data_IF_227184762827
#
_entry.id   IF_227184762827
#
_cell.length_a   1.000
_cell.length_b   1.000
_cell.length_c   1.000
_cell.angle_alpha   90.00
_cell.angle_beta   90.00
_cell.angle_gamma   90.00
#
_symmetry.space_group_name_H-M   'P 1'
#
loop_
_entity.id
_entity.type
_entity.pdbx_description
1 polymer ?
#
# COMPACT_ATOMS: atom_id res chain seq x y z
N UNK A 1 45.64 -28.32 -20.30
CA UNK A 1 45.21 -28.42 -18.29
C UNK A 1 44.25 -27.56 -17.93
N UNK A 2 45.28 -26.70 -17.97
CA UNK A 2 44.63 -25.25 -16.70
C UNK A 2 42.98 -24.61 -17.97
N UNK A 3 43.44 -24.30 -18.72
CA UNK A 3 42.48 -23.50 -19.82
C UNK A 3 41.34 -24.46 -20.26
N UNK A 4 41.42 -25.32 -20.03
CA UNK A 4 40.10 -26.81 -20.30
C UNK A 4 39.27 -26.90 -19.21
N UNK A 5 40.11 -26.73 -17.92
CA UNK A 5 39.49 -26.40 -16.38
C UNK A 5 38.56 -25.29 -16.19
N UNK A 6 39.15 -23.98 -16.57
CA UNK A 6 38.84 -22.69 -16.81
C UNK A 6 37.65 -22.54 -18.06
N UNK A 7 37.74 -23.36 -19.08
CA UNK A 7 36.37 -23.38 -19.88
C UNK A 7 35.45 -24.08 -19.17
N UNK A 8 35.34 -25.32 -18.56
CA UNK A 8 34.53 -26.04 -17.60
C UNK A 8 33.98 -25.18 -16.92
N UNK A 9 34.72 -24.82 -15.94
CA UNK A 9 34.53 -24.06 -15.12
C UNK A 9 33.17 -22.52 -15.53
N UNK A 10 34.00 -21.79 -16.34
CA UNK A 10 33.01 -20.61 -17.23
C UNK A 10 31.83 -21.52 -17.27
N UNK A 11 31.45 -22.38 -18.06
CA UNK A 11 30.62 -22.93 -18.57
C UNK A 11 29.69 -23.67 -17.47
N UNK A 12 30.05 -23.80 -16.69
CA UNK A 12 29.03 -24.11 -15.54
C UNK A 12 28.37 -23.30 -14.34
N UNK A 13 29.22 -22.09 -14.45
CA UNK A 13 28.65 -21.32 -14.02
C UNK A 13 27.82 -19.90 -15.07
N UNK A 14 27.76 -19.90 -16.32
CA UNK A 14 26.89 -20.01 -17.40
C UNK A 14 25.98 -20.49 -17.07
N UNK A 15 25.78 -21.64 -17.41
CA UNK A 15 24.48 -22.61 -17.18
C UNK A 15 24.25 -22.26 -16.15
N UNK A 16 24.68 -21.96 -14.81
CA UNK A 16 23.94 -21.85 -13.41
C UNK A 16 23.47 -20.57 -13.19
N UNK A 17 24.18 -19.42 -13.80
CA UNK A 17 23.27 -18.10 -14.08
C UNK A 17 22.18 -18.30 -15.04
N UNK A 18 21.91 -19.01 -15.80
CA UNK A 18 20.65 -18.98 -16.96
C UNK A 18 19.66 -19.56 -16.29
N UNK A 19 19.48 -20.97 -15.58
CA UNK A 19 19.16 -21.84 -14.76
C UNK A 19 18.38 -20.75 -13.61
N UNK A 20 18.79 -20.32 -12.59
CA UNK A 20 18.68 -18.81 -11.90
C UNK A 20 17.55 -17.79 -12.87
N UNK A 21 18.12 -17.18 -14.07
CA UNK A 21 17.24 -16.86 -14.58
C UNK A 21 15.89 -16.65 -14.61
N UNK A 22 16.27 -18.50 -15.70
CA UNK A 22 14.95 -18.86 -15.89
C UNK A 22 13.74 -19.47 -14.45
N UNK A 23 14.19 -19.91 -13.71
CA UNK A 23 13.51 -19.97 -11.75
C UNK A 23 12.93 -19.05 -11.47
N UNK A 24 13.58 -17.79 -11.57
CA UNK A 24 13.46 -16.51 -11.07
C UNK A 24 12.30 -15.95 -11.98
N UNK A 25 12.08 -15.91 -13.47
CA UNK A 25 11.35 -15.18 -14.50
C UNK A 25 10.09 -16.95 -14.50
N UNK A 26 10.18 -18.02 -14.22
CA UNK A 26 9.09 -18.74 -14.15
C UNK A 26 8.57 -18.35 -12.46
N UNK A 27 9.15 -17.62 -11.56
CA UNK A 27 8.43 -18.19 -10.17
C UNK A 27 7.33 -16.52 -10.30
N UNK A 28 8.35 -15.44 -10.90
CA UNK A 28 7.31 -14.58 -11.79
C UNK A 28 6.09 -14.55 -12.21
N UNK A 29 6.22 -15.38 -13.52
CA UNK A 29 5.04 -15.49 -13.87
C UNK A 29 4.01 -16.71 -13.60
N UNK A 30 4.48 -17.44 -12.14
CA UNK A 30 3.57 -18.12 -11.08
C UNK A 30 3.24 -16.74 -10.41
N UNK A 31 3.38 -16.12 -9.89
CA UNK A 31 3.09 -14.91 -9.21
C UNK A 31 2.28 -14.02 -9.78
N UNK A 32 2.37 -14.05 -10.71
CA UNK A 32 1.07 -12.73 -11.75
C UNK A 32 -0.24 -13.68 -12.08
N UNK A 33 -0.14 -14.95 -12.07
CA UNK A 33 -1.04 -15.72 -12.19
C UNK A 33 -1.66 -15.57 -11.26
N UNK A 34 -0.89 -16.32 -10.02
CA UNK A 34 -1.66 -16.35 -8.56
C UNK A 34 -2.10 -14.78 -7.76
N UNK A 35 -1.76 -13.66 -8.80
CA UNK A 35 -2.57 -12.60 -8.45
C UNK A 35 -3.13 -12.19 -8.66
N UNK A 36 -3.38 -12.46 -10.34
CA UNK A 36 -4.72 -12.56 -11.50
C UNK A 36 -5.93 -13.12 -10.60
N UNK A 37 -5.70 -14.24 -10.16
CA UNK A 37 -6.72 -15.31 -9.53
C UNK A 37 -7.31 -14.81 -8.24
N UNK A 38 -6.52 -14.40 -7.49
CA UNK A 38 -6.56 -13.82 -6.58
C UNK A 38 -7.99 -12.94 -6.61
N UNK A 39 -7.39 -12.00 -7.30
CA UNK A 39 -8.28 -10.40 -7.81
C UNK A 39 -9.39 -11.08 -8.33
N UNK A 40 -10.00 -12.19 -9.12
CA UNK A 40 -11.08 -12.12 -9.84
C UNK A 40 -12.27 -13.12 -8.67
N UNK A 41 -11.11 -13.89 -8.07
CA UNK A 41 -11.72 -14.57 -6.24
C UNK A 41 -12.46 -13.89 -5.57
N UNK A 42 -11.52 -12.45 -5.51
CA UNK A 42 -12.39 -10.98 -4.78
C UNK A 42 -13.50 -10.63 -5.58
N UNK A 43 -14.01 -11.17 -6.32
CA UNK A 43 -15.53 -10.70 -6.95
C UNK A 43 -15.10 -9.69 -8.13
N UNK A 44 -13.50 -9.20 -8.30
CA UNK A 44 -13.45 -8.21 -9.43
C UNK A 44 -12.94 -8.58 -10.84
N UNK A 45 -13.50 -7.38 -11.79
CA UNK A 45 -13.63 -7.63 -13.05
C UNK A 45 -11.97 -8.41 -13.91
N UNK A 46 -12.24 -8.88 -15.18
CA UNK A 46 -10.74 -8.39 -15.82
C UNK A 46 -10.42 -7.13 -16.19
N UNK A 47 -11.16 -6.15 -16.24
CA UNK A 47 -11.04 -4.80 -16.78
C UNK A 47 -10.27 -4.41 -14.94
N UNK A 48 -10.69 -4.64 -14.00
CA UNK A 48 -10.07 -4.15 -12.87
C UNK A 48 -8.49 -4.73 -12.81
N UNK A 49 -8.36 -5.79 -12.67
CA UNK A 49 -7.22 -6.55 -13.42
C UNK A 49 -6.30 -6.04 -13.71
N UNK A 50 -6.89 -5.52 -15.30
CA UNK A 50 -6.19 -4.78 -16.01
C UNK A 50 -5.66 -3.71 -15.43
N UNK A 51 -5.99 -2.93 -14.48
CA UNK A 51 -5.58 -1.55 -13.92
C UNK A 51 -4.98 -2.14 -13.41
N UNK A 52 -4.80 -3.11 -12.17
CA UNK A 52 -3.69 -3.24 -11.34
C UNK A 52 -2.62 -3.62 -11.83
N UNK A 53 -2.87 -4.60 -12.63
CA UNK A 53 -1.70 -5.42 -13.30
C UNK A 53 -1.00 -4.05 -14.27
N UNK A 54 -1.32 -3.29 -14.76
CA UNK A 54 -0.62 -2.14 -15.43
C UNK A 54 0.10 -0.80 -14.69
N UNK A 55 -0.90 -0.74 -13.13
CA UNK A 55 -0.08 -0.02 -12.13
C UNK A 55 0.95 -0.89 -11.76
N UNK A 56 1.34 -2.07 -11.09
CA UNK A 56 2.09 -3.12 -10.44
C UNK A 56 3.20 -3.62 -11.45
N UNK A 57 2.91 -3.82 -12.42
CA UNK A 57 4.26 -3.78 -13.96
C UNK A 57 4.75 -2.31 -13.76
N UNK A 58 4.12 -1.02 -13.62
CA UNK A 58 5.13 0.23 -13.67
C UNK A 58 5.91 0.56 -12.33
N UNK A 59 5.33 0.02 -11.21
CA UNK A 59 5.78 0.37 -9.89
C UNK A 59 5.79 -0.46 -8.82
N UNK A 60 5.95 -1.88 -9.45
CA UNK A 60 6.16 -3.29 -8.48
C UNK A 60 6.28 -4.22 -9.45
N UNK A 61 7.06 -4.24 -10.50
CA UNK A 61 7.23 -5.55 -12.07
C UNK A 61 7.39 -7.44 -10.76
N UNK A 62 8.18 -6.90 -10.18
CA UNK A 62 8.55 -8.16 -8.94
C UNK A 62 7.84 -8.46 -8.09
N UNK A 63 6.68 -7.89 -7.47
CA UNK A 63 5.89 -8.22 -6.48
C UNK A 63 4.31 -8.19 -6.70
N UNK A 64 3.65 -8.85 -7.82
CA UNK A 64 2.63 -8.68 -8.17
C UNK A 64 1.33 -9.30 -6.82
N UNK A 65 1.78 -10.19 -6.53
CA UNK A 65 1.26 -10.91 -5.07
C UNK A 65 1.06 -9.66 -3.94
N UNK A 66 2.22 -9.21 -3.71
CA UNK A 66 1.82 -8.12 -2.63
C UNK A 66 1.05 -7.04 -3.02
N UNK A 67 1.13 -6.52 -4.34
CA UNK A 67 0.15 -5.30 -4.51
C UNK A 67 -1.68 -5.87 -4.23
N UNK A 68 -2.15 -7.30 -4.12
CA UNK A 68 -3.05 -7.53 -3.87
C UNK A 68 -3.18 -7.92 -2.72
N UNK A 69 -1.77 -8.56 -1.78
CA UNK A 69 -2.39 -8.46 -0.46
C UNK A 69 -1.69 -7.76 0.61
N UNK A 70 -1.40 -6.74 -0.01
CA UNK A 70 -0.58 -5.81 1.27
C UNK A 70 -1.31 -4.56 1.12
N UNK A 71 -1.84 -3.57 1.81
CA UNK A 71 -2.11 -1.96 1.61
C UNK A 71 -1.43 -1.30 1.51
N UNK A 72 0.02 -0.98 1.63
CA UNK A 72 0.87 -0.78 1.45
C UNK A 72 1.68 -0.63 0.45
N UNK A 73 1.72 -1.65 -0.25
CA UNK A 73 2.24 -2.08 -1.21
C UNK A 73 1.15 -1.50 -2.96
N UNK A 74 -0.22 -1.73 -2.59
CA UNK A 74 -1.19 -1.13 -3.22
C UNK A 74 -0.71 0.08 -3.07
N UNK A 75 -0.84 1.18 -2.57
CA UNK A 75 -0.76 2.76 -2.15
C UNK A 75 0.37 3.26 -2.78
N UNK A 76 1.24 2.56 -2.79
CA UNK A 76 2.87 2.69 -3.45
C UNK A 76 2.78 2.72 -4.56
N UNK A 77 1.96 2.09 -5.21
CA UNK A 77 1.28 1.91 -6.84
C UNK A 77 0.26 2.87 -7.32
N UNK A 78 -0.61 2.74 -6.45
CA UNK A 78 -1.98 3.84 -6.82
C UNK A 78 -1.05 5.48 -6.44
N UNK A 79 -0.44 5.89 -5.63
CA UNK A 79 -0.14 7.08 -5.53
C UNK A 79 0.70 7.77 -6.92
N UNK A 80 1.36 6.84 -7.30
CA UNK A 80 2.35 7.78 -8.75
C UNK A 80 1.20 7.62 -9.69
N UNK A 81 0.44 6.22 -10.09
CA UNK A 81 -0.47 6.45 -10.75
C UNK A 81 -1.64 7.95 -10.98
N UNK A 82 -1.85 8.03 -9.77
CA UNK A 82 -2.80 9.17 -9.76
C UNK A 82 -2.32 10.21 -9.95
N UNK A 83 -1.08 10.57 -9.53
CA UNK A 83 -0.01 11.89 -9.68
C UNK A 83 0.42 11.71 -11.25
N UNK A 84 0.63 11.05 -11.74
CA UNK A 84 0.77 11.31 -13.69
C UNK A 84 -0.49 11.35 -14.27
N UNK A 85 -1.24 12.05 -13.71
CA UNK A 85 -2.71 12.34 -14.39
C UNK A 85 -3.03 14.15 -13.76
N UNK A 86 -2.91 14.82 -15.13
CA UNK A 86 -3.14 16.12 -14.90
C UNK A 86 -4.70 16.59 -14.57
N UNK A 87 -5.22 16.06 -15.37
CA UNK A 87 -6.94 16.37 -15.13
C UNK A 87 -7.51 16.14 -13.66
N UNK A 88 -8.16 16.84 -12.93
CA UNK A 88 -8.85 17.21 -11.84
C UNK A 88 -9.68 15.80 -11.78
N UNK A 89 -10.85 15.97 -13.04
CA UNK A 89 -11.94 14.69 -13.20
C UNK A 89 -11.54 13.41 -13.71
N UNK A 90 -10.47 12.81 -14.11
CA UNK A 90 -9.44 11.92 -14.32
C UNK A 90 -9.16 10.98 -13.01
N UNK A 91 -8.53 12.33 -12.43
CA UNK A 91 -7.93 11.44 -10.96
C UNK A 91 -9.27 10.75 -9.86
N UNK A 92 -10.14 12.13 -10.18
CA UNK A 92 -11.48 11.48 -9.19
C UNK A 92 -11.70 10.34 -9.47
N UNK A 93 -12.25 9.89 -10.90
CA UNK A 93 -12.42 9.22 -11.59
C UNK A 93 -11.94 7.97 -11.41
N UNK A 94 -10.23 8.02 -11.40
CA UNK A 94 -9.52 6.76 -10.85
C UNK A 94 -9.62 6.15 -9.45
N UNK A 95 -9.28 7.19 -8.87
CA UNK A 95 -9.49 7.41 -7.88
C UNK A 95 -10.78 6.46 -7.05
N UNK A 96 -12.05 6.97 -7.38
CA UNK A 96 -13.41 6.19 -7.05
C UNK A 96 -13.00 4.53 -7.51
N UNK A 97 -12.50 4.41 -8.72
CA UNK A 97 -12.72 2.85 -9.14
C UNK A 97 -11.31 2.16 -7.93
N UNK A 98 -10.11 2.88 -7.80
CA UNK A 98 -9.28 2.68 -7.06
C UNK A 98 -9.63 2.21 -5.69
N UNK A 99 -10.41 2.80 -5.06
CA UNK A 99 -11.32 2.64 -3.73
C UNK A 99 -12.29 1.44 -3.69
N UNK A 100 -13.28 1.36 -4.81
CA UNK A 100 -13.84 -0.11 -4.83
C UNK A 100 -12.34 -1.23 -5.43
N UNK A 101 -11.36 -1.01 -5.79
CA UNK A 101 -10.56 -2.22 -5.63
C UNK A 101 -9.98 -2.13 -4.35
N UNK A 102 -9.74 -1.45 -3.45
CA UNK A 102 -9.37 -1.75 -2.46
C UNK A 102 -9.96 -2.28 -1.25
N UNK A 103 -11.50 -1.78 -1.83
CA UNK A 103 -12.30 -2.63 -0.58
C UNK A 103 -12.41 -3.91 -1.00
N UNK A 104 -12.63 -4.21 -2.15
CA UNK A 104 -13.11 -5.47 -2.91
C UNK A 104 -12.05 -6.91 -2.23
N UNK A 105 -10.72 -6.32 -2.50
CA UNK A 105 -9.08 -6.69 -1.92
C UNK A 105 -9.29 -7.40 -0.51
N UNK A 106 -9.93 -6.37 0.26
CA UNK A 106 -10.02 -6.13 1.64
C UNK A 106 -8.91 -6.00 2.09
N UNK A 107 -8.29 -4.56 1.51
CA UNK A 107 -7.22 -3.65 1.94
C UNK A 107 -7.33 -2.65 2.86
N UNK A 108 -8.43 -2.59 3.29
CA UNK A 108 -8.84 -1.13 4.40
C UNK A 108 -8.41 -0.87 5.35
N UNK A 109 -8.41 -2.54 6.43
CA UNK A 109 -7.95 -2.43 7.75
C UNK A 109 -6.59 -2.35 7.66
N UNK A 110 -5.80 -1.53 8.76
CA UNK A 110 -4.47 -1.63 9.49
C UNK A 110 -4.20 -2.75 10.23
N UNK A 111 -3.69 -3.26 10.40
CA UNK A 111 -3.61 -4.40 11.95
C UNK A 111 -2.74 -3.51 13.17
N UNK A 112 -3.60 -3.34 13.98
CA UNK A 112 -2.97 -2.90 15.30
C UNK A 112 -1.22 -2.56 15.34
N UNK A 113 -0.93 -1.53 15.79
CA UNK A 113 0.26 -1.20 15.56
C UNK A 113 1.50 -0.37 13.86
N UNK A 114 0.64 -0.67 13.65
CA UNK A 114 1.22 -0.06 11.85
C UNK A 114 0.83 1.50 12.10
N UNK A 115 1.72 2.10 11.63
CA UNK A 115 1.60 3.73 11.17
C UNK A 115 0.54 3.73 10.30
N UNK A 116 -0.30 4.52 10.22
CA UNK A 116 -1.49 5.11 9.34
C UNK A 116 -0.17 6.04 7.94
N UNK A 117 -0.71 5.59 6.80
CA UNK A 117 -0.45 6.69 5.44
C UNK A 117 -1.37 7.08 4.93
N UNK A 118 -2.62 6.74 5.40
CA UNK A 118 -3.76 7.33 4.44
C UNK A 118 -5.26 7.63 5.33
N UNK A 119 -5.89 8.64 5.56
CA UNK A 119 -7.18 9.30 6.55
C UNK A 119 -8.24 7.93 6.04
N UNK A 120 -8.09 7.17 4.80
CA UNK A 120 -8.68 5.94 4.76
C UNK A 120 -8.71 4.72 5.30
N UNK A 121 -7.68 5.18 6.22
CA UNK A 121 -7.33 4.02 6.90
C UNK A 121 -7.72 4.16 8.59
N UNK A 122 -8.26 5.47 8.70
CA UNK A 122 -9.07 5.42 10.00
C UNK A 122 -10.37 5.80 10.38
N UNK A 123 -10.95 4.96 11.05
CA UNK A 123 -12.38 4.54 11.08
C UNK A 123 -12.62 5.71 12.15
N UNK A 124 -14.04 6.04 11.84
CA UNK A 124 -14.76 6.56 12.66
C UNK A 124 -15.35 6.35 14.57
N UNK A 125 -15.13 6.46 15.68
CA UNK A 125 -15.12 5.68 16.71
C UNK A 125 -13.88 5.14 17.12
N UNK A 126 -13.23 4.84 16.15
CA UNK A 126 -11.47 4.44 16.77
C UNK A 126 -11.20 5.22 17.61
N UNK A 127 -10.58 4.08 18.73
CA UNK A 127 -9.43 5.30 19.92
C UNK A 127 -8.07 5.33 19.21
N UNK A 128 -8.02 6.12 19.65
CA UNK A 128 -6.27 6.62 19.34
C UNK A 128 -5.55 7.39 20.70
N UNK A 129 -4.36 7.30 20.22
CA UNK A 129 -3.77 8.06 21.48
C UNK A 129 -2.63 8.65 20.46
N UNK A 130 -2.52 9.78 20.53
CA UNK A 130 -1.84 11.31 20.02
C UNK A 130 -1.55 12.12 21.26
N UNK A 131 -0.53 13.05 20.83
CA UNK A 131 0.28 14.36 21.14
C UNK A 131 0.52 15.50 20.21
N UNK A 132 0.80 16.31 20.79
CA UNK A 132 0.59 17.63 19.78
C UNK A 132 2.34 17.62 18.91
N UNK A 133 2.23 17.42 17.94
CA UNK A 133 3.67 17.38 17.16
C UNK A 133 5.12 17.97 17.81
N UNK A 134 4.39 19.45 17.99
CA UNK A 134 5.15 20.26 18.37
C UNK A 134 5.66 20.77 19.41
N UNK A 135 5.12 19.75 20.53
CA UNK A 135 5.01 19.88 22.06
C UNK A 135 5.17 18.83 22.49
N UNK A 136 6.77 18.33 22.99
CA UNK A 136 7.21 17.14 23.76
C UNK A 136 6.69 16.73 25.25
N UNK A 137 6.27 18.02 25.28
CA UNK A 137 5.71 18.05 27.00
C UNK A 137 4.40 18.00 27.62
N UNK A 138 3.63 17.92 26.31
CA UNK A 138 2.33 17.30 25.96
C UNK A 138 2.26 15.58 26.31
N UNK A 139 2.19 15.19 27.49
CA UNK A 139 1.73 13.84 27.51
C UNK A 139 0.67 13.04 26.56
N UNK A 140 1.35 12.55 25.73
CA UNK A 140 0.24 10.82 25.14
C UNK A 140 -1.41 10.92 25.50
N UNK A 141 -2.46 11.71 25.20
CA UNK A 141 -3.45 11.57 25.45
C UNK A 141 -4.50 11.19 24.63
N UNK A 142 -5.68 9.83 25.32
CA UNK A 142 -6.42 9.01 23.96
C UNK A 142 -7.98 10.01 23.66
N UNK A 143 -8.18 9.91 22.31
CA UNK A 143 -9.33 10.62 21.75
C UNK A 143 -9.87 9.43 21.45
N UNK A 144 -11.00 10.33 20.63
CA UNK A 144 -11.90 8.86 19.69
C UNK A 144 -11.82 10.03 17.86
N UNK A 145 -12.07 8.86 17.54
CA UNK A 145 -12.02 9.86 16.01
C UNK A 145 -13.96 10.47 15.84
N UNK A 146 -14.05 11.48 15.78
CA UNK A 146 -15.56 11.94 15.88
C UNK A 146 -15.57 11.57 14.55
N UNK A 147 -15.24 12.23 13.56
CA UNK A 147 -15.27 12.42 11.79
C UNK A 147 -14.05 12.29 11.16
N UNK A 148 -14.08 11.39 10.04
CA UNK A 148 -13.20 11.08 9.36
C UNK A 148 -13.81 11.32 7.83
N UNK A 149 -13.07 12.47 6.96
CA UNK A 149 -13.11 12.67 5.31
C UNK A 149 -11.91 12.43 4.83
N UNK A 150 -12.02 12.35 3.52
CA UNK A 150 -10.59 12.00 2.52
C UNK A 150 -9.10 12.45 2.68
N UNK A 151 -9.69 13.97 3.31
CA UNK A 151 -8.12 14.69 3.93
C UNK A 151 -8.05 15.10 5.32
N UNK A 152 -9.01 14.80 6.36
CA UNK A 152 -9.09 15.13 7.67
C UNK A 152 -9.31 14.75 8.10
N UNK A 153 -8.93 13.90 9.97
CA UNK A 153 -10.06 13.56 10.80
C UNK A 153 -10.39 14.31 11.76
N UNK A 154 -11.47 14.55 12.57
CA UNK A 154 -11.36 15.57 13.70
C UNK A 154 -11.11 14.84 14.90
N UNK A 155 -10.59 14.95 15.81
CA UNK A 155 -10.60 13.90 17.65
C UNK A 155 -11.59 15.01 18.66
N UNK A 156 -11.80 13.78 19.37
CA UNK A 156 -12.19 14.59 20.36
C UNK A 156 -12.03 13.78 21.83
N UNK A 157 -11.83 14.13 22.65
CA UNK A 157 -11.24 13.58 23.92
C UNK A 157 -11.94 12.56 24.68
N UNK A 158 -11.36 11.47 25.02
CA UNK A 158 -12.03 10.43 25.78
C UNK A 158 -12.66 10.69 27.24
N UNK A 159 -11.60 11.59 27.69
CA UNK A 159 -11.63 11.93 29.45
C UNK A 159 -11.44 13.49 29.60
N UNK A 160 -12.62 13.70 30.18
CA UNK A 160 -12.84 15.38 30.51
C UNK A 160 -11.34 15.71 31.73
N UNK A 161 -10.49 15.22 31.88
CA UNK A 161 -9.13 15.50 32.17
C UNK A 161 -8.06 15.12 31.21
N UNK A 162 -8.24 14.95 29.89
CA UNK A 162 -7.68 14.86 28.61
C UNK A 162 -8.17 17.00 27.87
N UNK A 163 -9.35 17.64 28.65
CA UNK A 163 -9.90 18.66 27.99
C UNK A 163 -8.72 19.77 28.55
N UNK A 164 -7.69 19.72 29.62
CA UNK A 164 -6.86 21.00 29.54
C UNK A 164 -6.31 21.84 28.02
N UNK A 165 -7.37 23.21 28.08
CA UNK A 165 -7.27 23.99 27.13
C UNK A 165 -6.08 23.32 26.20
N UNK A 166 -6.78 23.00 24.79
CA UNK A 166 -5.55 23.22 23.05
C UNK A 166 -6.09 24.60 23.16
N UNK A 167 -5.14 25.70 24.03
CA UNK A 167 -5.16 26.97 23.33
C UNK A 167 -5.31 27.55 22.14
N UNK A 168 -6.59 27.60 21.24
CA UNK A 168 -6.77 27.74 19.78
C UNK A 168 -5.34 28.72 19.60
N UNK A 169 -4.36 28.38 18.90
CA UNK A 169 -3.80 29.42 18.63
C UNK A 169 -4.57 30.55 17.42
N UNK A 170 -4.33 32.17 17.98
CA UNK A 170 -4.92 33.04 17.38
C UNK A 170 -4.40 33.15 15.85
N UNK A 171 -5.20 33.31 14.86
CA UNK A 171 -4.75 33.31 13.22
C UNK A 171 -4.08 35.01 12.98
#
# INVERSE_FOLDING_TARGET
MLLIVLACFGLAISIELWRRRRERAQRLEAAWRHARQHVLESGLSEEQWALIEAMAQRHAPTQPWQVVTEPLTFDRCVQPTINSLSDMRERDALGERLRDIRVALNLVVLPPGLQWHSTLEIEEGQTIHARIADDAAHPWSEYFIKRVNDAHFRLAPRSAASMREVATGER
#
